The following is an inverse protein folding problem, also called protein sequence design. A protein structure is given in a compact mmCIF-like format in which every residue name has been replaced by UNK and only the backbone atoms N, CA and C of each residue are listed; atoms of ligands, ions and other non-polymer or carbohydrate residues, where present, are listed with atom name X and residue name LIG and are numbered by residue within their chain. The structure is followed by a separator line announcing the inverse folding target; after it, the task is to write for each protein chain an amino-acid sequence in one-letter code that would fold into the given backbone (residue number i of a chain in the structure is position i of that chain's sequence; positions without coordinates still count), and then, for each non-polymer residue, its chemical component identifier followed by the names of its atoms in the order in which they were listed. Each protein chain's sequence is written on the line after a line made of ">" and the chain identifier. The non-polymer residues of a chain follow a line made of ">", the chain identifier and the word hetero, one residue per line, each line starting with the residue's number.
data_IF_009483957186
#
_entry.id   IF_009483957186
#
_cell.length_a   1.000
_cell.length_b   1.000
_cell.length_c   1.000
_cell.angle_alpha   90.00
_cell.angle_beta   90.00
_cell.angle_gamma   90.00
#
_symmetry.space_group_name_H-M   'P 1'
#
loop_
_entity.id
_entity.type
_entity.pdbx_description
1 polymer ?
#
# COMPACT_ATOMS: atom_id res chain seq x y z
N UNK A 1 25.67 -25.45 -22.26
CA UNK A 1 24.70 -23.82 -22.48
C UNK A 1 23.68 -24.18 -23.42
N UNK A 2 22.57 -24.58 -22.83
CA UNK A 2 21.12 -24.70 -23.12
C UNK A 2 20.36 -24.45 -22.38
N UNK A 3 20.45 -23.65 -21.79
CA UNK A 3 19.65 -22.78 -20.28
C UNK A 3 18.75 -21.07 -20.69
N UNK A 4 19.47 -20.48 -21.70
CA UNK A 4 19.19 -19.42 -21.61
C UNK A 4 17.78 -18.86 -22.93
N UNK A 5 17.62 -20.10 -23.38
CA UNK A 5 16.91 -19.83 -25.11
C UNK A 5 15.53 -18.92 -24.60
N UNK A 6 14.72 -20.03 -23.58
CA UNK A 6 13.20 -20.53 -23.27
C UNK A 6 12.89 -19.38 -22.31
N UNK A 7 13.51 -18.39 -21.71
CA UNK A 7 13.14 -17.19 -20.74
C UNK A 7 12.56 -16.36 -21.64
N UNK A 8 13.25 -15.95 -23.19
CA UNK A 8 13.05 -14.54 -23.61
C UNK A 8 11.69 -14.73 -24.64
N UNK A 9 11.66 -15.75 -25.25
CA UNK A 9 10.18 -16.01 -26.33
C UNK A 9 9.36 -16.42 -24.97
N UNK A 10 9.28 -16.61 -24.22
CA UNK A 10 8.36 -16.76 -23.04
C UNK A 10 7.56 -15.51 -22.50
N UNK A 11 9.00 -14.57 -22.30
CA UNK A 11 8.47 -13.32 -21.82
C UNK A 11 8.26 -12.49 -22.74
N UNK A 12 8.29 -12.60 -24.11
CA UNK A 12 8.31 -11.93 -25.26
C UNK A 12 6.77 -11.77 -25.38
N UNK A 13 6.31 -13.30 -25.49
CA UNK A 13 4.68 -13.26 -25.71
C UNK A 13 3.55 -13.13 -24.40
N UNK A 14 3.96 -13.81 -23.11
CA UNK A 14 3.69 -13.56 -22.10
C UNK A 14 3.42 -11.34 -21.28
N UNK A 15 4.34 -10.66 -22.06
CA UNK A 15 4.69 -9.53 -21.98
C UNK A 15 3.58 -8.63 -22.99
N UNK A 16 3.24 -9.21 -24.14
CA UNK A 16 2.34 -8.87 -24.95
C UNK A 16 0.69 -9.08 -24.31
N UNK A 17 0.66 -10.19 -23.50
CA UNK A 17 -0.81 -10.05 -23.30
C UNK A 17 -0.78 -9.11 -21.91
N UNK A 18 0.23 -8.76 -21.12
CA UNK A 18 0.28 -8.03 -20.23
C UNK A 18 0.19 -6.64 -20.81
N UNK A 19 0.63 -6.13 -21.99
CA UNK A 19 0.20 -4.98 -23.02
C UNK A 19 -1.32 -4.71 -23.49
N UNK A 20 -2.12 -5.99 -23.20
CA UNK A 20 -3.35 -5.72 -23.98
C UNK A 20 -4.50 -5.19 -22.78
N UNK A 21 -3.62 -4.89 -21.43
CA UNK A 21 -4.37 -4.08 -20.09
C UNK A 21 -3.25 -3.71 -19.46
N UNK A 22 -2.71 -2.49 -20.19
CA UNK A 22 -1.88 -1.63 -19.50
C UNK A 22 -2.99 -0.55 -18.86
N UNK A 23 -4.17 -0.35 -19.41
CA UNK A 23 -4.45 0.87 -18.81
C UNK A 23 -5.36 0.60 -17.66
N UNK A 24 -5.85 -1.11 -17.29
CA UNK A 24 -7.24 -1.38 -16.36
C UNK A 24 -5.83 -2.08 -15.25
N UNK A 25 -4.60 -2.46 -15.53
CA UNK A 25 -3.95 -2.47 -14.31
C UNK A 25 -3.08 -1.64 -13.79
N UNK A 26 -2.92 -1.06 -14.55
CA UNK A 26 -2.17 0.35 -13.94
C UNK A 26 -3.06 1.60 -13.12
N UNK A 27 -3.75 1.50 -13.66
CA UNK A 27 -4.80 2.52 -12.85
C UNK A 27 -5.41 1.81 -11.81
N UNK A 28 -5.45 0.44 -11.53
CA UNK A 28 -6.05 -0.28 -10.18
C UNK A 28 -4.82 -0.19 -9.73
N UNK A 29 -3.65 -0.46 -10.06
CA UNK A 29 -2.89 -0.59 -8.92
C UNK A 29 -2.29 0.81 -8.44
N UNK A 30 -2.51 1.89 -9.37
CA UNK A 30 -1.92 3.28 -8.66
C UNK A 30 -2.90 3.48 -7.53
N UNK A 31 -4.07 3.22 -8.07
CA UNK A 31 -5.32 4.16 -6.76
C UNK A 31 -5.03 2.96 -5.40
N UNK A 32 -4.32 1.57 -5.75
CA UNK A 32 -4.29 0.41 -4.75
C UNK A 32 -3.17 1.18 -3.82
N UNK A 33 -2.16 1.56 -4.43
CA UNK A 33 -0.53 2.20 -3.82
C UNK A 33 -1.02 3.66 -3.30
N UNK A 34 -1.92 4.22 -3.87
CA UNK A 34 -2.49 5.44 -3.18
C UNK A 34 -3.19 5.37 -2.09
N UNK A 35 -3.81 4.54 -1.83
CA UNK A 35 -4.96 4.39 -0.59
C UNK A 35 -3.93 3.61 0.23
N UNK A 36 -3.28 2.43 -0.29
CA UNK A 36 -2.65 1.91 1.17
C UNK A 36 -1.52 2.69 1.31
N UNK A 37 -0.70 3.77 0.77
CA UNK A 37 0.40 4.59 1.21
C UNK A 37 -0.24 5.76 2.22
N UNK A 38 -1.72 6.22 1.52
CA UNK A 38 -2.35 7.12 2.58
C UNK A 38 -2.86 6.23 3.86
N UNK A 39 -3.08 5.12 4.10
CA UNK A 39 -3.48 4.74 4.99
C UNK A 39 -2.51 4.34 6.08
N UNK A 40 -1.13 4.20 5.19
CA UNK A 40 0.29 3.83 5.97
C UNK A 40 0.64 5.15 6.77
N UNK A 41 0.32 6.46 6.07
CA UNK A 41 0.51 7.75 6.53
C UNK A 41 0.17 7.81 7.91
N UNK A 42 -1.57 8.06 7.56
CA UNK A 42 -2.47 7.96 8.45
C UNK A 42 -2.16 7.27 9.80
N UNK A 43 -2.09 5.96 9.85
CA UNK A 43 -1.85 4.99 10.68
C UNK A 43 -0.54 5.74 11.49
N UNK A 44 0.30 5.73 10.89
CA UNK A 44 1.53 5.94 11.26
C UNK A 44 1.48 7.36 12.49
N UNK A 45 0.29 8.84 11.65
CA UNK A 45 0.50 9.83 12.30
C UNK A 45 -0.24 9.46 13.79
N UNK A 46 -0.97 8.89 13.90
CA UNK A 46 -1.87 8.40 15.03
C UNK A 46 -1.40 7.52 15.79
N UNK A 47 -0.22 6.37 15.01
CA UNK A 47 0.53 6.26 16.53
C UNK A 47 1.28 7.08 17.56
N UNK A 48 1.88 8.31 16.62
CA UNK A 48 2.90 8.67 17.11
C UNK A 48 2.48 9.91 17.80
N UNK A 49 1.23 10.22 17.41
CA UNK A 49 0.63 11.07 18.39
C UNK A 49 0.35 10.90 19.78
N UNK A 50 -0.69 9.48 19.39
CA UNK A 50 -0.96 8.91 20.80
C UNK A 50 0.46 8.70 21.85
N UNK A 51 1.57 8.12 20.75
CA UNK A 51 2.74 7.86 21.86
C UNK A 51 2.94 9.01 22.53
N UNK A 52 3.42 10.13 21.90
CA UNK A 52 3.74 11.51 22.58
C UNK A 52 2.77 12.16 23.67
N UNK A 53 1.47 12.07 23.27
CA UNK A 53 0.34 12.36 24.36
C UNK A 53 -0.05 11.62 25.29
N UNK A 54 1.05 10.41 25.16
CA UNK A 54 0.99 9.66 26.94
C UNK A 54 2.22 9.92 27.14
N UNK A 55 2.99 10.97 26.97
CA UNK A 55 4.23 11.68 27.44
C UNK A 55 5.62 10.72 27.02
N UNK A 56 5.63 9.84 25.96
CA UNK A 56 6.94 9.17 25.19
C UNK A 56 7.51 9.71 24.67
N UNK A 57 8.70 9.13 24.01
CA UNK A 57 9.65 9.90 23.57
C UNK A 57 10.34 9.01 21.99
N UNK A 58 11.25 9.28 21.16
CA UNK A 58 11.55 8.68 20.06
C UNK A 58 12.67 7.51 20.97
N UNK A 59 13.28 7.72 21.99
CA UNK A 59 13.90 6.44 22.65
C UNK A 59 13.17 5.66 23.45
N UNK A 60 12.45 5.24 23.56
CA UNK A 60 10.89 4.23 24.34
C UNK A 60 9.88 4.06 23.04
N UNK A 61 10.32 4.56 22.32
CA UNK A 61 9.27 3.57 21.68
C UNK A 61 8.97 2.79 20.92
N UNK A 62 8.36 1.79 20.75
CA UNK A 62 8.42 0.20 20.93
C UNK A 62 7.22 -0.33 19.56
N UNK A 63 7.56 -0.87 18.50
CA UNK A 63 6.68 -0.78 17.53
C UNK A 63 6.21 -2.13 17.88
N UNK A 64 6.53 -2.83 18.74
CA UNK A 64 5.59 -4.50 19.46
C UNK A 64 4.24 -3.98 19.88
N UNK A 65 4.49 -3.09 20.91
CA UNK A 65 3.58 -2.13 21.59
C UNK A 65 1.99 -1.95 21.26
N UNK A 66 2.53 -1.24 19.83
CA UNK A 66 1.33 -0.40 19.25
C UNK A 66 1.30 -1.00 17.63
N UNK A 67 1.70 -2.21 17.61
CA UNK A 67 1.40 -3.34 16.16
C UNK A 67 -0.31 -3.38 16.33
N UNK A 68 -1.26 -3.48 17.29
CA UNK A 68 -2.15 -4.19 17.18
C UNK A 68 -3.29 -2.44 16.92
N UNK A 69 -3.21 -1.21 17.73
CA UNK A 69 -3.31 0.08 17.51
C UNK A 69 -2.82 0.27 15.92
N UNK A 70 -1.78 0.47 15.35
CA UNK A 70 -1.23 0.58 13.96
C UNK A 70 -2.53 -0.13 13.23
N UNK A 71 -2.67 -1.61 13.26
CA UNK A 71 -3.58 -2.33 12.31
C UNK A 71 -5.06 -1.44 12.29
N UNK A 72 -5.44 -1.30 13.41
CA UNK A 72 -6.88 -0.51 13.62
C UNK A 72 -6.47 0.76 12.75
N UNK A 73 -6.06 1.89 13.08
CA UNK A 73 -5.82 2.84 12.55
C UNK A 73 -5.69 2.74 10.84
N UNK A 74 -4.90 1.91 10.52
CA UNK A 74 -4.77 1.10 8.98
C UNK A 74 -5.90 1.04 8.34
N UNK A 75 -6.52 0.34 8.96
CA UNK A 75 -7.77 -0.40 8.63
C UNK A 75 -8.74 0.86 8.49
N UNK A 76 -8.67 1.84 9.54
CA UNK A 76 -9.75 2.94 9.19
C UNK A 76 -9.59 4.16 7.88
N UNK A 77 -8.16 3.97 7.80
CA UNK A 77 -7.35 4.68 6.84
C UNK A 77 -7.93 4.51 5.63
N UNK A 78 -7.60 3.07 5.56
CA UNK A 78 -7.78 2.62 4.21
C UNK A 78 -9.70 2.88 3.88
N UNK A 79 -10.46 2.64 4.63
CA UNK A 79 -12.01 2.62 4.79
C UNK A 79 -11.78 4.13 4.35
N UNK A 80 -11.35 5.15 5.19
CA UNK A 80 -11.47 6.86 4.87
C UNK A 80 -11.42 6.49 3.42
N UNK A 81 -10.26 6.05 2.62
CA UNK A 81 -9.64 6.51 1.33
C UNK A 81 -10.18 5.93 0.64
N UNK A 82 -10.39 4.90 0.77
CA UNK A 82 -11.54 4.37 -0.26
C UNK A 82 -12.38 4.54 -0.61
N UNK A 83 -13.04 5.42 0.21
CA UNK A 83 -14.94 5.90 0.46
C UNK A 83 -14.29 7.26 -0.62
N UNK A 84 -13.35 8.05 -0.32
CA UNK A 84 -12.47 9.39 -1.07
C UNK A 84 -12.29 9.03 -2.60
N UNK A 85 -11.78 7.78 -2.48
CA UNK A 85 -11.02 7.25 -3.80
C UNK A 85 -12.52 6.84 -4.90
N UNK A 86 -13.42 6.73 -4.29
CA UNK A 86 -15.18 6.25 -4.31
C UNK A 86 -16.10 7.36 -4.98
N UNK A 87 -15.71 8.44 -4.46
CA UNK A 87 -16.37 9.82 -4.30
C UNK A 87 -15.75 10.55 -5.60
N UNK A 88 -14.64 10.73 -5.79
CA UNK A 88 -13.46 11.52 -6.74
C UNK A 88 -13.74 10.42 -8.39
N UNK A 89 -14.53 9.50 -8.25
CA UNK A 89 -14.52 8.74 -9.67
C UNK A 89 -16.37 8.51 -10.00
N UNK A 90 -16.87 9.05 -9.36
CA UNK A 90 -18.45 9.65 -9.78
C UNK A 90 -18.49 10.96 -10.07
#
# INVERSE_FOLDING_TARGET
>A
LIGSGIPVVLSSTVASLLKFIPVIGYTTASLSISIVGGASTYALGKVFVQHFESGGTFLDFDPMAVKEYFAKEFKEGQGLLSELSGSATR
#
